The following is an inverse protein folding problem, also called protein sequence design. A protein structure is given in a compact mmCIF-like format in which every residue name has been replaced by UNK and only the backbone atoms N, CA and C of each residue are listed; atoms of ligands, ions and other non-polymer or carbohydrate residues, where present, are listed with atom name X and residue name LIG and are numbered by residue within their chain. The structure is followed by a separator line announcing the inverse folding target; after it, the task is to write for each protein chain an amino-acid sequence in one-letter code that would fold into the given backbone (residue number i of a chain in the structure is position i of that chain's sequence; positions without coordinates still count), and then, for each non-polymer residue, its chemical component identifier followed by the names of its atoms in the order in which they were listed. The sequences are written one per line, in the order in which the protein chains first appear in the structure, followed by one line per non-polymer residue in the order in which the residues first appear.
data_IF_224020143541
#
_entry.id   IF_224020143541
#
_cell.length_a   1.000
_cell.length_b   1.000
_cell.length_c   1.000
_cell.angle_alpha   90.00
_cell.angle_beta   90.00
_cell.angle_gamma   90.00
#
_symmetry.space_group_name_H-M   'P 1'
#
loop_
_entity.id
_entity.type
_entity.pdbx_description
1 polymer ?
#
# COMPACT_ATOMS: atom_id res chain seq x y z
N UNK A 1 -13.27 -17.30 -11.51
CA UNK A 1 -12.81 -17.30 -9.73
C UNK A 1 -11.39 -17.26 -9.29
N UNK A 2 -10.12 -16.79 -10.12
CA UNK A 2 -8.58 -16.74 -9.64
C UNK A 2 -9.31 -15.67 -8.92
N UNK A 3 -9.47 -14.40 -8.58
CA UNK A 3 -9.01 -13.21 -8.15
C UNK A 3 -9.34 -13.57 -6.78
N UNK A 4 -10.57 -14.57 -5.92
CA UNK A 4 -10.70 -14.74 -5.03
C UNK A 4 -9.79 -15.59 -4.60
N UNK A 5 -9.25 -16.52 -4.99
CA UNK A 5 -7.93 -17.70 -4.63
C UNK A 5 -6.94 -16.84 -4.35
N UNK A 6 -6.55 -16.08 -5.42
CA UNK A 6 -5.59 -15.08 -5.02
C UNK A 6 -5.22 -14.09 -3.97
N UNK A 7 -6.33 -13.54 -3.63
CA UNK A 7 -6.92 -12.37 -2.46
C UNK A 7 -6.79 -13.67 -1.28
N UNK A 8 -7.28 -14.32 -0.93
CA UNK A 8 -6.82 -15.36 0.26
C UNK A 8 -5.29 -15.74 0.58
N UNK A 9 -4.58 -16.26 -0.38
CA UNK A 9 -3.73 -16.60 -0.39
C UNK A 9 -2.78 -15.39 0.08
N UNK A 10 -2.82 -14.45 0.05
CA UNK A 10 -2.29 -12.95 -0.15
C UNK A 10 -3.34 -12.73 1.37
N UNK A 11 -3.82 -12.72 1.32
CA UNK A 11 -3.81 -12.36 2.90
C UNK A 11 -4.17 -13.35 4.06
N UNK A 12 -4.10 -14.56 3.99
CA UNK A 12 -3.23 -15.19 4.31
C UNK A 12 -1.90 -15.46 4.61
N UNK A 13 -0.97 -15.20 3.77
CA UNK A 13 0.32 -14.86 3.97
C UNK A 13 0.87 -13.93 5.30
N UNK A 14 -0.01 -12.42 4.97
CA UNK A 14 -0.17 -11.61 6.07
C UNK A 14 -0.55 -11.63 7.68
N UNK A 15 -1.19 -12.67 7.64
CA UNK A 15 -2.08 -13.33 8.55
C UNK A 15 -0.61 -14.38 9.41
N UNK A 16 0.33 -14.41 8.40
CA UNK A 16 1.41 -15.29 9.40
C UNK A 16 2.05 -15.00 9.45
N UNK A 17 2.52 -13.23 9.13
CA UNK A 17 3.36 -12.64 9.79
C UNK A 17 3.35 -12.59 10.84
N UNK A 18 4.49 -13.12 11.66
CA UNK A 18 4.79 -12.64 12.88
C UNK A 18 5.91 -11.89 13.58
N UNK A 19 5.52 -10.88 14.29
CA UNK A 19 6.70 -10.00 14.78
C UNK A 19 5.91 -9.82 16.05
N UNK A 20 7.36 -9.50 16.88
CA UNK A 20 6.78 -9.61 18.66
C UNK A 20 7.52 -7.68 18.71
N UNK A 21 7.56 -7.24 17.63
CA UNK A 21 8.10 -5.90 17.70
C UNK A 21 6.59 -4.80 17.82
N UNK A 22 6.09 -4.24 18.55
CA UNK A 22 4.96 -3.68 18.52
C UNK A 22 4.69 -2.36 17.22
N UNK A 23 5.65 -1.84 16.82
CA UNK A 23 5.71 -0.66 15.63
C UNK A 23 5.60 -1.60 14.41
N UNK A 24 6.25 -2.77 14.13
CA UNK A 24 5.90 -3.64 12.98
C UNK A 24 4.64 -4.36 13.27
N UNK A 25 3.85 -4.91 14.51
CA UNK A 25 2.15 -5.01 14.51
C UNK A 25 1.82 -3.75 13.97
N UNK A 26 1.55 -2.67 14.64
CA UNK A 26 0.54 -1.41 14.18
C UNK A 26 1.05 -1.38 12.33
N UNK A 27 2.30 -1.21 12.08
CA UNK A 27 2.42 -0.65 10.27
C UNK A 27 1.44 -2.00 9.46
N UNK A 28 1.70 -3.13 10.31
CA UNK A 28 0.84 -4.04 9.37
C UNK A 28 -0.52 -4.27 9.54
N UNK A 29 -0.74 -3.93 10.72
CA UNK A 29 -2.30 -3.29 10.61
C UNK A 29 -2.93 -2.26 9.94
N UNK A 30 -2.07 -1.35 9.99
CA UNK A 30 -2.09 -0.10 8.95
C UNK A 30 -2.94 -0.14 7.54
N UNK A 31 -1.06 -1.11 7.16
CA UNK A 31 -1.32 -1.60 5.47
C UNK A 31 -2.70 -2.72 5.33
N UNK A 32 -3.08 -3.35 6.19
CA UNK A 32 -3.89 -4.33 6.06
C UNK A 32 -5.37 -3.34 5.78
N UNK A 33 -5.67 -2.91 6.75
CA UNK A 33 -6.52 -1.86 6.40
C UNK A 33 -7.02 -1.47 5.24
N UNK A 34 -5.70 -0.36 4.48
CA UNK A 34 -5.48 0.20 3.50
C UNK A 34 -5.81 -1.28 2.15
N UNK A 35 -5.33 -2.32 2.17
CA UNK A 35 -5.24 -3.13 1.40
C UNK A 35 -6.80 -4.04 1.24
N UNK A 36 -7.26 -3.94 1.99
CA UNK A 36 -8.70 -4.50 2.46
C UNK A 36 -9.57 -3.04 1.89
N UNK A 37 -9.34 -2.03 2.34
CA UNK A 37 -9.94 -1.00 1.49
C UNK A 37 -10.07 -0.68 0.12
N UNK A 38 -8.73 -1.22 -0.79
CA UNK A 38 -8.54 -1.27 -2.15
C UNK A 38 -9.47 -2.10 -2.72
N UNK A 39 -9.20 -3.09 -1.99
CA UNK A 39 -9.93 -4.55 -2.54
C UNK A 39 -11.37 -4.11 -2.30
N UNK A 40 -11.70 -3.69 -1.50
CA UNK A 40 -13.33 -3.62 -1.52
C UNK A 40 -13.66 -2.44 -2.69
N UNK A 41 -12.69 -1.33 -2.62
CA UNK A 41 -13.40 -0.41 -3.51
C UNK A 41 -13.29 -1.26 -5.56
N UNK A 42 -12.25 -1.50 -5.23
CA UNK A 42 -12.43 -2.40 -6.72
C UNK A 42 -13.05 -3.61 -7.06
N UNK A 43 -13.48 -4.31 -6.27
CA UNK A 43 -14.46 -5.27 -6.56
C UNK A 43 -15.98 -4.48 -6.55
N UNK A 44 -16.07 -3.39 -5.96
CA UNK A 44 -17.30 -2.23 -6.54
C UNK A 44 -17.44 -1.48 -6.96
N UNK A 45 -16.60 -1.52 -8.36
CA UNK A 45 -16.41 -0.85 -9.65
C UNK A 45 -15.83 0.73 -9.24
N UNK A 46 -15.45 1.09 -8.07
CA UNK A 46 -15.44 2.65 -7.90
C UNK A 46 -13.81 2.64 -8.35
N UNK A 47 -13.79 3.57 -9.49
CA UNK A 47 -12.73 4.01 -10.41
C UNK A 47 -11.55 4.95 -9.00
N UNK A 48 -12.06 5.42 -7.70
CA UNK A 48 -11.18 5.72 -6.84
C UNK A 48 -11.00 5.42 -6.01
N UNK A 49 -9.02 5.37 -6.39
CA UNK A 49 -8.20 4.86 -5.40
C UNK A 49 -8.31 5.72 -4.00
N UNK A 50 -8.45 5.22 -2.73
CA UNK A 50 -8.17 5.59 -1.41
C UNK A 50 -6.98 6.11 -1.54
N UNK A 51 -6.63 7.59 -0.63
CA UNK A 51 -5.74 8.10 -0.42
C UNK A 51 -5.38 7.35 1.15
N UNK A 52 -3.78 7.14 1.25
CA UNK A 52 -3.03 6.57 2.42
C UNK A 52 -3.40 7.77 3.39
N UNK A 53 -4.20 7.72 4.77
CA UNK A 53 -4.60 8.85 5.48
C UNK A 53 -3.01 8.80 6.47
N UNK A 54 -2.40 10.12 6.07
CA UNK A 54 -1.62 10.34 7.21
C UNK A 54 -1.06 11.69 7.28
N UNK A 55 -3.03 12.35 8.55
CA UNK A 55 -3.04 13.43 9.00
C UNK A 55 -2.59 14.56 8.84
N UNK A 56 -2.08 14.99 7.49
CA UNK A 56 -1.87 16.10 7.07
C UNK A 56 -2.22 16.39 4.86
N UNK A 57 -3.40 16.46 4.67
CA UNK A 57 -3.77 16.61 3.51
C UNK A 57 -4.55 17.82 3.30
N UNK A 58 -3.71 18.82 2.63
CA UNK A 58 -4.47 19.50 1.69
C UNK A 58 -5.39 19.18 0.58
N UNK A 59 -6.35 19.08 0.55
CA UNK A 59 -7.25 18.59 -0.73
C UNK A 59 -6.48 19.85 -1.79
N UNK A 60 -5.70 18.54 -2.72
CA UNK A 60 -5.49 18.97 -4.07
C UNK A 60 -6.14 18.72 -5.20
N UNK A 61 -7.22 19.09 -5.66
CA UNK A 61 -8.09 18.73 -7.03
C UNK A 61 -7.50 17.90 -7.91
N UNK A 62 -7.88 17.21 -8.36
CA UNK A 62 -7.12 16.60 -9.49
C UNK A 62 -7.84 16.34 -10.52
N UNK A 63 -7.77 17.02 -11.39
CA UNK A 63 -7.91 17.34 -13.12
C UNK A 63 -7.44 16.46 -13.82
N UNK A 64 -8.99 15.72 -14.75
CA UNK A 64 -8.47 14.39 -15.41
C UNK A 64 -6.91 14.48 -15.98
N UNK A 65 -6.39 12.96 -16.45
CA UNK A 65 -5.64 12.78 -17.18
C UNK A 65 -4.10 12.63 -16.47
N UNK A 66 -3.75 11.60 -15.61
CA UNK A 66 -3.05 10.44 -15.25
C UNK A 66 -3.23 9.76 -14.39
N UNK A 67 -2.97 8.13 -14.38
CA UNK A 67 -3.42 7.22 -13.89
C UNK A 67 -2.19 7.16 -12.89
N UNK A 68 -2.13 8.10 -11.72
CA UNK A 68 -0.32 8.80 -11.30
C UNK A 68 -0.05 7.86 -10.12
N UNK A 69 1.02 7.15 -11.07
CA UNK A 69 1.76 6.94 -9.79
C UNK A 69 1.70 6.97 -8.64
N UNK A 70 1.67 6.53 -7.68
CA UNK A 70 2.42 7.06 -6.22
C UNK A 70 3.40 6.44 -5.76
N UNK A 71 4.11 7.14 -5.05
CA UNK A 71 4.78 6.65 -4.31
C UNK A 71 5.66 7.74 -2.99
N UNK A 72 5.90 6.52 -2.02
CA UNK A 72 6.01 7.83 -0.25
C UNK A 72 6.86 6.75 0.73
N UNK A 73 7.98 7.51 1.16
CA UNK A 73 8.48 6.86 2.04
C UNK A 73 8.17 7.64 3.62
N UNK A 74 8.08 6.49 4.87
CA UNK A 74 7.65 6.65 5.67
C UNK A 74 8.52 7.73 6.38
N UNK A 75 8.23 9.08 7.48
CA UNK A 75 9.14 9.66 8.31
C UNK A 75 10.02 9.35 8.31
N UNK A 76 9.95 8.18 9.20
CA UNK A 76 11.22 7.11 9.55
C UNK A 76 12.26 6.77 8.68
N UNK A 77 11.92 6.74 7.07
CA UNK A 77 13.01 6.42 6.39
C UNK A 77 13.15 4.85 6.19
N UNK A 78 11.75 4.44 6.85
CA UNK A 78 12.05 2.58 7.35
C UNK A 78 10.93 1.86 6.52
N UNK A 79 10.02 2.34 5.76
CA UNK A 79 9.15 1.60 4.91
C UNK A 79 8.78 3.09 3.41
N UNK A 80 9.44 2.48 1.98
CA UNK A 80 8.86 2.54 1.46
C UNK A 80 7.36 2.30 0.75
N UNK A 81 6.81 2.28 -0.25
CA UNK A 81 5.57 1.96 -0.89
C UNK A 81 5.48 2.74 -2.33
N UNK A 82 5.43 2.25 -2.95
CA UNK A 82 5.09 2.26 -4.36
C UNK A 82 4.05 1.44 -5.16
N UNK A 83 2.83 2.44 -5.28
CA UNK A 83 1.81 1.89 -5.97
C UNK A 83 1.42 2.17 -7.56
N UNK A 84 1.33 1.34 -8.71
CA UNK A 84 1.15 2.15 -10.24
C UNK A 84 -0.18 1.02 -11.17
N UNK A 85 -1.29 1.86 -10.80
CA UNK A 85 -2.41 1.19 -11.34
C UNK A 85 -2.24 1.21 -12.70
N UNK A 86 -2.87 -0.42 -13.50
CA UNK A 86 -2.59 -0.87 -14.05
C UNK A 86 -3.98 -0.77 -15.13
N UNK A 87 -4.50 -0.04 -15.65
CA UNK A 87 -6.02 0.10 -16.43
C UNK A 87 -6.62 -1.36 -16.81
N UNK A 88 -7.50 -1.89 -16.24
CA UNK A 88 -8.30 -3.16 -16.41
C UNK A 88 -7.59 -4.43 -16.04
N UNK A 89 -6.06 -4.05 -15.19
CA UNK A 89 -5.22 -5.25 -14.86
C UNK A 89 -5.21 -5.30 -13.34
N UNK A 90 -5.21 -4.06 -12.90
CA UNK A 90 -4.98 -4.31 -11.46
C UNK A 90 -4.25 -3.50 -10.93
N UNK A 91 -3.52 -3.03 -10.21
CA UNK A 91 -2.67 -2.37 -10.05
C UNK A 91 -1.27 -3.39 -9.84
N UNK A 92 0.38 -3.18 -9.96
CA UNK A 92 1.88 -3.17 -9.13
C UNK A 92 1.92 -2.54 -8.01
N UNK A 93 1.99 -2.83 -7.02
CA UNK A 93 2.31 -2.86 -5.71
C UNK A 93 3.77 -2.82 -5.56
N UNK A 94 4.87 -2.22 -4.63
CA UNK A 94 5.79 -2.44 -4.66
C UNK A 94 6.29 -2.28 -3.00
N UNK A 95 6.39 -3.02 -1.92
CA UNK A 95 6.75 -2.09 -0.52
C UNK A 95 7.87 -2.73 -0.55
N UNK A 96 8.79 -2.09 0.45
CA UNK A 96 10.57 -2.20 0.85
C UNK A 96 10.26 -1.91 2.38
N UNK A 97 10.89 -2.46 3.59
CA UNK A 97 11.05 -2.29 5.33
C UNK A 97 11.87 -2.51 6.15
N UNK A 98 12.67 -1.62 6.44
CA UNK A 98 14.29 -1.54 7.02
C UNK A 98 14.18 -1.84 8.63
N UNK A 99 14.44 -2.92 9.05
CA UNK A 99 14.89 -2.63 10.35
C UNK A 99 15.58 -0.93 11.20
N UNK A 100 16.86 -1.14 9.68
CA UNK A 100 18.12 0.01 10.16
C UNK A 100 17.94 0.87 9.24
N UNK A 101 17.27 2.10 8.96
CA UNK A 101 17.21 2.92 7.98
C UNK A 101 18.32 3.78 7.61
N UNK A 102 19.54 4.06 8.27
CA UNK A 102 21.14 4.11 8.05
C UNK A 102 21.70 3.30 7.15
N UNK A 103 21.36 1.92 6.74
CA UNK A 103 21.61 1.07 5.95
C UNK A 103 21.57 1.55 4.25
N UNK A 104 21.02 2.96 3.99
CA UNK A 104 21.18 3.35 2.73
C UNK A 104 20.14 2.85 1.74
N UNK A 105 19.18 3.61 1.63
CA UNK A 105 17.92 3.22 0.35
C UNK A 105 18.19 4.03 -0.28
N UNK A 106 19.31 5.11 -0.52
CA UNK A 106 19.65 5.66 -1.62
C UNK A 106 20.41 5.11 -2.09
N UNK A 107 19.65 4.39 -3.34
CA UNK A 107 21.00 3.96 -4.30
C UNK A 107 21.47 6.22 -5.94
N UNK A 108 22.28 5.87 -6.00
CA UNK A 108 22.85 7.12 -6.39
C UNK A 108 21.74 7.49 -7.38
#
# INVERSE_FOLDING_TARGET
MKDREICKKWIGKLLNLKSDDPVVKKNRNSFFKYMLQILLKGAQHDSQTPQYDSGDQKKKKVDDEEVTFMSKWSVDNRTYIAAKPLPGQGALIYMAVSSDPSLGWDHP
#
